data_IF_775007868493
#
_entry.id   IF_775007868493
#
_cell.length_a   1.000
_cell.length_b   1.000
_cell.length_c   1.000
_cell.angle_alpha   90.00
_cell.angle_beta   90.00
_cell.angle_gamma   90.00
#
_symmetry.space_group_name_H-M   'P 1'
#
loop_
_entity.id
_entity.type
_entity.pdbx_description
1 polymer ?
#
# COMPACT_ATOMS: atom_id res chain seq x y z
N UNK A 1 22.53 5.95 2.20
CA UNK A 1 20.54 5.60 2.99
C UNK A 1 20.48 5.03 3.50
N UNK A 2 19.62 5.07 4.58
CA UNK A 2 19.19 3.65 5.56
C UNK A 2 18.39 2.53 4.63
N UNK A 3 18.47 1.56 4.77
CA UNK A 3 17.75 0.28 3.97
C UNK A 3 16.21 0.10 5.24
N UNK A 4 15.06 0.35 4.18
CA UNK A 4 14.03 -0.02 5.63
C UNK A 4 13.34 -1.31 4.64
N UNK A 5 12.76 -2.16 5.70
CA UNK A 5 11.92 -3.65 4.83
C UNK A 5 10.54 -2.97 5.17
N UNK A 6 9.48 -2.67 4.15
CA UNK A 6 7.87 -2.28 4.39
C UNK A 6 7.30 -3.57 4.12
N UNK A 7 6.33 -3.90 4.84
CA UNK A 7 5.39 -4.72 4.79
C UNK A 7 3.87 -4.54 4.72
N UNK A 8 3.11 -3.94 3.98
CA UNK A 8 1.62 -3.55 3.58
C UNK A 8 0.24 -4.69 3.17
N UNK A 9 -0.79 -4.34 3.94
CA UNK A 9 -1.91 -5.21 3.15
C UNK A 9 -3.46 -3.80 3.55
N UNK A 10 -4.42 -4.34 3.20
CA UNK A 10 -5.66 -4.00 2.80
C UNK A 10 -6.39 -4.75 3.09
N UNK A 11 -7.58 -4.41 3.75
CA UNK A 11 -8.81 -5.57 3.99
C UNK A 11 -10.36 -4.47 3.28
N UNK A 12 -11.34 -4.63 3.33
CA UNK A 12 -12.51 -4.09 3.45
C UNK A 12 -13.28 -5.39 3.15
N UNK A 13 -14.21 -5.11 3.92
CA UNK A 13 -15.91 -5.96 4.21
C UNK A 13 -16.92 -5.18 3.20
N UNK A 14 -16.91 -5.89 2.39
CA UNK A 14 -17.74 -5.74 1.04
C UNK A 14 -16.73 -4.41 0.05
N UNK A 15 -17.48 -4.09 -1.11
CA UNK A 15 -16.40 -3.58 -1.61
C UNK A 15 -16.77 -2.46 -2.78
N UNK A 16 -18.00 -1.08 -2.24
CA UNK A 16 -17.52 -0.72 -1.02
C UNK A 16 -17.47 -0.69 0.41
N UNK A 17 -17.15 -0.60 1.01
CA UNK A 17 -17.89 -0.56 2.75
C UNK A 17 -16.14 -0.32 3.82
N UNK A 18 -16.60 -1.05 5.21
CA UNK A 18 -15.36 -0.40 5.75
C UNK A 18 -14.31 -1.20 5.88
N UNK A 19 -13.28 -0.63 5.80
CA UNK A 19 -12.01 -1.15 5.46
C UNK A 19 -10.52 -0.73 6.34
N UNK A 20 -9.45 -1.43 6.37
CA UNK A 20 -8.50 -1.20 7.36
C UNK A 20 -7.01 -1.48 6.08
N UNK A 21 -6.31 -0.75 6.90
CA UNK A 21 -5.03 -1.22 6.40
C UNK A 21 -3.71 -1.09 7.44
N UNK A 22 -2.77 -1.87 7.06
CA UNK A 22 -1.55 -2.04 8.04
C UNK A 22 -0.48 -1.83 7.21
N UNK A 23 0.69 -1.25 8.28
CA UNK A 23 2.40 -1.62 7.54
C UNK A 23 3.28 -1.95 8.74
N UNK A 24 3.90 -2.43 8.20
CA UNK A 24 5.08 -3.10 9.18
C UNK A 24 6.45 -2.57 8.55
N UNK A 25 7.07 -1.21 9.45
CA UNK A 25 8.28 -1.26 9.28
C UNK A 25 9.66 -1.66 10.24
N UNK A 26 10.61 -2.13 9.26
CA UNK A 26 11.84 -2.75 9.85
C UNK A 26 12.96 -2.27 9.57
N UNK A 27 13.31 -1.89 10.50
CA UNK A 27 15.18 -1.16 9.98
C UNK A 27 16.15 -1.76 11.39
N UNK A 28 17.35 -2.25 11.12
CA UNK A 28 18.06 -2.71 12.05
C UNK A 28 17.68 -3.45 13.11
N UNK A 29 16.62 -4.71 12.76
CA UNK A 29 16.13 -5.78 13.66
C UNK A 29 15.00 -4.71 14.69
N UNK A 30 14.56 -3.64 14.65
CA UNK A 30 13.30 -3.31 14.97
C UNK A 30 12.49 -3.15 14.02
N UNK A 31 11.15 -2.98 14.60
CA UNK A 31 9.67 -3.09 13.96
C UNK A 31 8.97 -2.29 14.26
N UNK A 32 8.22 -1.52 13.39
CA UNK A 32 6.98 -0.62 13.83
C UNK A 32 5.74 -1.38 13.15
N UNK A 33 4.56 -1.41 13.72
CA UNK A 33 3.10 -1.45 13.18
C UNK A 33 2.84 -0.41 13.31
N UNK A 34 1.85 -0.08 11.70
CA UNK A 34 1.44 1.10 11.92
C UNK A 34 -0.27 0.71 11.39
N UNK A 35 -1.17 1.14 11.83
CA UNK A 35 -2.27 0.43 11.18
C UNK A 35 -3.38 1.80 11.26
N UNK A 36 -4.40 1.92 10.57
CA UNK A 36 -5.72 2.20 10.38
C UNK A 36 -6.84 1.68 9.58
N UNK A 37 -8.24 2.52 9.34
CA UNK A 37 -9.34 2.22 9.04
C UNK A 37 -10.07 3.36 8.65
N UNK A 38 -11.05 2.84 7.76
CA UNK A 38 -11.95 4.01 7.04
C UNK A 38 -13.50 2.98 6.97
N UNK A 39 -14.36 3.78 7.11
CA UNK A 39 -15.88 3.44 7.42
C UNK A 39 -16.31 3.19 5.93
N UNK A 40 -15.77 3.76 4.81
CA UNK A 40 -16.66 3.52 3.68
C UNK A 40 -15.37 3.62 2.70
N UNK A 41 -14.90 2.96 2.20
CA UNK A 41 -13.65 2.57 1.28
C UNK A 41 -14.01 1.13 0.29
N UNK A 42 -12.46 0.79 -0.10
CA UNK A 42 -12.57 -0.18 -0.84
C UNK A 42 -11.37 -1.18 -0.63
N UNK A 43 -10.83 -2.14 -1.45
CA UNK A 43 -9.59 -3.44 -1.46
C UNK A 43 -8.32 -2.28 -1.57
N UNK A 44 -8.42 -1.66 -3.01
CA UNK A 44 -7.64 -1.28 -3.54
C UNK A 44 -7.02 0.02 -2.65
N UNK A 45 -7.86 1.29 -2.33
CA UNK A 45 -7.76 1.90 -1.78
C UNK A 45 -7.36 1.87 -0.45
N UNK A 46 -7.56 0.57 0.29
CA UNK A 46 -6.72 0.49 1.60
C UNK A 46 -5.38 -0.32 1.34
N UNK A 47 -5.28 -0.69 0.00
CA UNK A 47 -3.56 -1.55 0.19
C UNK A 47 -2.85 0.02 -0.34
N UNK A 48 -3.31 0.54 -1.05
CA UNK A 48 -2.94 1.86 -1.47
C UNK A 48 -2.42 2.84 -0.56
N UNK A 49 -3.45 3.08 0.58
CA UNK A 49 -3.03 3.63 1.97
C UNK A 49 -2.23 3.39 2.55
N UNK A 50 -2.17 1.80 2.83
CA UNK A 50 -1.15 1.39 3.63
C UNK A 50 0.41 1.72 3.20
N UNK A 51 0.69 1.89 1.98
CA UNK A 51 2.00 1.62 1.24
C UNK A 51 2.18 3.27 1.73
N UNK A 52 1.13 4.07 1.55
CA UNK A 52 1.45 5.55 1.98
C UNK A 52 1.77 5.80 3.19
N UNK A 53 0.79 5.44 3.57
CA UNK A 53 1.21 5.64 5.27
C UNK A 53 2.54 5.36 5.96
N UNK A 54 2.91 3.88 5.84
CA UNK A 54 4.00 3.71 5.73
C UNK A 54 5.22 4.66 4.93
N UNK A 55 5.04 5.22 3.65
CA UNK A 55 6.23 6.39 3.37
C UNK A 55 6.36 7.79 4.09
N UNK A 56 5.19 7.93 4.75
CA UNK A 56 4.91 9.00 5.39
C UNK A 56 5.60 8.94 6.82
N UNK A 57 5.85 7.93 7.29
CA UNK A 57 6.45 7.23 8.42
C UNK A 57 7.91 7.70 8.48
N UNK A 58 8.36 7.63 7.10
CA UNK A 58 10.30 7.67 6.82
C UNK A 58 10.40 9.26 7.11
N UNK A 59 11.06 9.65 7.78
CA UNK A 59 11.51 11.04 7.93
C UNK A 59 12.76 11.54 6.88
N UNK A 60 13.62 10.51 6.10
CA UNK A 60 14.32 10.79 5.41
C UNK A 60 14.44 9.55 4.11
N UNK A 61 15.10 10.04 2.85
CA UNK A 61 14.87 9.21 1.78
C UNK A 61 15.53 7.70 2.37
N UNK A 62 15.51 7.27 1.59
CA UNK A 62 15.55 5.59 2.14
C UNK A 62 16.00 4.69 0.72
N UNK A 63 16.09 3.73 0.76
CA UNK A 63 15.94 2.40 0.61
C UNK A 63 15.43 1.55 0.89
N UNK A 64 13.93 1.27 -0.02
CA UNK A 64 12.76 0.92 0.51
C UNK A 64 12.81 -0.64 0.02
N UNK A 65 12.26 -1.68 0.56
CA UNK A 65 11.98 -2.96 0.13
C UNK A 65 10.90 -2.93 0.60
N UNK A 66 10.13 -3.02 -0.53
CA UNK A 66 8.29 -3.08 -0.26
C UNK A 66 7.52 -4.40 -0.68
N UNK A 67 7.16 -5.07 0.48
CA UNK A 67 6.47 -6.29 0.69
C UNK A 67 5.20 -6.35 0.47
N UNK A 68 4.30 -6.70 -0.85
CA UNK A 68 2.71 -6.76 -0.29
C UNK A 68 2.15 -7.78 -1.49
N UNK A 69 1.21 -8.10 -1.28
CA UNK A 69 0.46 -9.07 -1.86
C UNK A 69 -0.83 -8.99 -2.79
N UNK A 70 -0.73 -7.55 -3.10
CA UNK A 70 -1.53 -6.46 -4.35
C UNK A 70 -0.69 -6.29 -5.52
N UNK A 71 -1.33 -7.38 -6.17
CA UNK A 71 -0.48 -7.18 -7.72
C UNK A 71 -0.84 -5.98 -8.35
N UNK A 72 -2.23 -5.13 -7.75
CA UNK A 72 -2.63 -3.89 -8.50
C UNK A 72 -1.76 -2.70 -8.16
N UNK A 73 -0.91 -2.94 -7.01
CA UNK A 73 -0.26 -1.87 -6.05
C UNK A 73 1.22 -2.37 -6.67
N UNK A 74 1.69 -3.61 -7.05
CA UNK A 74 3.07 -3.69 -6.93
C UNK A 74 3.14 -3.22 -8.49
N UNK A 75 2.45 -4.17 -9.79
CA UNK A 75 2.35 -4.36 -10.77
C UNK A 75 2.39 -2.48 -11.59
N UNK A 76 1.79 -1.65 -11.16
CA UNK A 76 1.48 -0.40 -11.46
C UNK A 76 2.87 0.47 -10.91
N UNK A 77 3.11 0.21 -9.92
CA UNK A 77 3.97 0.69 -9.18
C UNK A 77 5.59 0.24 -10.24
N UNK A 78 5.60 -1.10 -9.83
CA UNK A 78 7.00 -1.40 -11.16
C UNK A 78 7.32 -1.61 -12.50
N UNK A 79 6.05 -1.89 -12.65
CA UNK A 79 6.07 -1.76 -14.42
C UNK A 79 5.61 -0.29 -15.11
N UNK A 80 5.56 0.71 -13.82
CA UNK A 80 5.66 2.32 -14.19
C UNK A 80 4.19 2.32 -15.07
N UNK A 81 3.02 1.45 -14.71
CA UNK A 81 1.74 2.06 -15.39
C UNK A 81 1.19 3.45 -14.47
N UNK A 82 1.26 3.41 -13.44
CA UNK A 82 0.85 4.86 -12.26
C UNK A 82 1.45 5.65 -12.80
N UNK A 83 2.79 5.87 -13.49
CA UNK A 83 3.20 6.63 -13.85
C UNK A 83 2.84 7.51 -15.39
N UNK A 84 2.40 6.00 -15.85
CA UNK A 84 2.02 6.53 -17.37
C UNK A 84 0.60 7.09 -17.55
N UNK A 85 -0.28 6.49 -15.92
CA UNK A 85 -1.57 6.83 -16.15
C UNK A 85 -1.46 8.41 -15.74
N UNK A 86 -0.70 9.20 -14.88
CA UNK A 86 -0.44 10.46 -14.53
C UNK A 86 -0.51 10.91 -15.52
N UNK A 87 0.62 10.69 -16.38
CA UNK A 87 0.87 11.60 -17.62
C UNK A 87 -0.32 12.06 -18.54
N UNK A 88 -0.87 10.76 -19.00
CA UNK A 88 -2.23 10.94 -19.81
C UNK A 88 -3.62 11.78 -19.10
N UNK A 89 -3.09 12.25 -17.81
CA UNK A 89 -4.25 12.65 -16.83
C UNK A 89 -5.44 11.73 -16.92
N UNK A 90 -4.49 10.74 -15.76
CA UNK A 90 -5.35 9.41 -15.23
C UNK A 90 -6.23 8.89 -16.23
N UNK A 91 -6.33 8.56 -17.25
CA UNK A 91 -6.61 7.74 -18.22
C UNK A 91 -5.65 6.44 -18.65
N UNK A 92 -6.10 5.47 -18.77
CA UNK A 92 -5.61 4.02 -18.74
C UNK A 92 -5.45 4.09 -20.41
N UNK A 93 -5.27 2.86 -20.81
CA UNK A 93 -4.73 2.59 -22.54
C UNK A 93 -6.01 1.90 -22.94
N UNK A 94 -6.38 1.66 -22.30
CA UNK A 94 -8.06 1.00 -23.07
C UNK A 94 -8.90 2.74 -22.98
N UNK A 95 -8.54 3.77 -22.69
CA UNK A 95 -9.28 4.98 -22.60
C UNK A 95 -10.94 5.28 -21.46
N UNK A 96 -10.34 4.20 -20.48
CA UNK A 96 -10.89 4.84 -19.39
C UNK A 96 -10.38 4.79 -18.25
N UNK A 97 -11.02 5.49 -17.09
CA UNK A 97 -10.42 6.17 -16.65
C UNK A 97 -10.13 5.46 -15.39
N UNK A 98 -8.70 5.85 -15.05
CA UNK A 98 -7.49 5.02 -14.21
C UNK A 98 -8.58 5.43 -12.65
N UNK A 99 -8.51 4.54 -11.98
CA UNK A 99 -8.92 4.27 -10.52
C UNK A 99 -8.03 5.20 -9.40
N UNK A 100 -8.92 5.86 -8.68
CA UNK A 100 -7.83 6.19 -6.77
C UNK A 100 -7.13 7.54 -7.66
N UNK A 101 -7.43 7.97 -8.51
CA UNK A 101 -5.98 9.02 -8.90
C UNK A 101 -5.33 9.95 -7.74
N UNK A 102 -6.39 10.20 -6.40
CA UNK A 102 -5.96 10.87 -5.17
C UNK A 102 -5.00 10.58 -4.64
N UNK A 103 -5.29 9.04 -4.56
CA UNK A 103 -4.64 8.28 -3.62
C UNK A 103 -2.55 7.77 -4.83
N UNK A 104 -3.47 8.36 -6.06
CA UNK A 104 -1.81 7.51 -7.22
C UNK A 104 -0.92 9.06 -6.73
N UNK A 105 -1.61 9.75 -7.01
CA UNK A 105 -1.03 11.49 -6.95
C UNK A 105 0.00 11.32 -6.05
N UNK A 106 -0.34 11.30 -4.84
CA UNK A 106 -0.24 11.19 -3.10
C UNK A 106 1.40 9.91 -3.64
N UNK A 107 1.35 8.83 -3.92
CA UNK A 107 1.91 7.95 -3.47
C UNK A 107 2.92 7.38 -4.70
N UNK A 108 2.83 8.37 -5.85
CA UNK A 108 4.02 8.57 -6.92
C UNK A 108 4.77 9.72 -6.05
N UNK A 109 4.08 10.88 -5.43
CA UNK A 109 5.08 12.00 -4.91
C UNK A 109 5.81 11.51 -3.81
N UNK A 110 6.12 10.33 -3.28
CA UNK A 110 6.03 9.99 -1.89
C UNK A 110 7.28 8.45 -2.68
N UNK A 111 6.85 7.95 -3.58
CA UNK A 111 8.31 6.61 -3.93
C UNK A 111 9.16 7.57 -4.85
N UNK A 112 8.82 8.65 -5.15
CA UNK A 112 9.82 9.74 -5.92
C UNK A 112 10.97 10.15 -5.02
N UNK A 113 10.76 10.17 -3.77
CA UNK A 113 12.21 10.27 -2.52
C UNK A 113 12.77 9.50 -1.88
N UNK A 114 12.56 8.29 -2.69
CA UNK A 114 13.03 6.76 -1.76
C UNK A 114 13.49 6.15 -2.84
N UNK A 115 14.18 5.00 -3.20
CA UNK A 115 14.89 4.02 -3.99
C UNK A 115 14.20 3.17 -3.24
N UNK A 116 13.27 3.01 -4.31
CA UNK A 116 12.26 1.41 -4.02
C UNK A 116 12.33 0.40 -5.21
N UNK A 117 12.39 -0.67 -4.46
CA UNK A 117 12.13 -2.10 -4.67
C UNK A 117 11.06 -2.73 -4.02
N UNK A 118 10.66 -3.59 -5.72
CA UNK A 118 9.18 -4.48 -5.00
C UNK A 118 8.76 -5.52 -5.24
N UNK A 119 8.71 -6.24 -4.52
CA UNK A 119 8.44 -7.54 -4.29
C UNK A 119 7.10 -7.76 -3.95
N UNK A 120 6.11 -8.94 -4.78
CA UNK A 120 5.03 -9.07 -4.82
C UNK A 120 5.01 -10.58 -4.29
N UNK A 121 4.34 -10.77 -2.97
CA UNK A 121 4.16 -12.12 -2.78
C UNK A 121 2.56 -12.70 -2.42
N UNK A 122 2.68 -14.30 -2.49
CA UNK A 122 1.36 -15.01 -3.01
C UNK A 122 1.01 -14.89 -2.09
N UNK A 123 -0.10 -14.24 -1.47
CA UNK A 123 -1.23 -14.21 -0.40
C UNK A 123 -0.70 -14.82 1.01
N UNK A 124 -1.02 -15.56 1.80
CA UNK A 124 -1.28 -15.44 3.20
C UNK A 124 0.41 -16.46 3.42
N UNK A 125 0.27 -17.50 2.56
CA UNK A 125 1.36 -18.52 3.48
C UNK A 125 3.04 -18.39 3.54
N UNK A 126 3.37 -17.29 2.51
CA UNK A 126 4.69 -17.15 2.64
C UNK A 126 5.12 -15.95 2.90
N UNK A 127 4.69 -15.31 3.66
CA UNK A 127 5.50 -14.36 4.48
C UNK A 127 4.73 -13.96 6.24
N UNK A 128 5.33 -13.92 6.82
CA UNK A 128 4.58 -14.05 8.03
C UNK A 128 4.15 -12.48 8.45
N UNK A 129 5.20 -11.76 8.32
CA UNK A 129 4.88 -10.12 8.83
C UNK A 129 3.35 -9.74 7.95
N UNK A 130 3.63 -10.03 6.86
CA UNK A 130 2.57 -9.75 5.91
C UNK A 130 1.20 -10.38 6.47
N UNK A 131 0.93 -12.06 6.72
CA UNK A 131 0.22 -12.35 7.16
C UNK A 131 -0.47 -11.20 8.58
N UNK A 132 0.62 -10.72 9.58
CA UNK A 132 0.29 -10.09 10.49
C UNK A 132 -0.15 -8.86 10.31
N UNK A 133 -0.03 -7.87 9.24
CA UNK A 133 -0.78 -6.61 8.41
C UNK A 133 -1.77 -7.23 7.86
N UNK A 134 -2.62 -8.75 7.71
CA UNK A 134 -3.53 -9.15 6.98
C UNK A 134 -4.35 -8.98 8.43
N UNK A 135 -3.82 -9.92 9.12
CA UNK A 135 -4.62 -9.73 10.59
C UNK A 135 -5.20 -8.34 11.64
N UNK A 136 -4.37 -7.55 11.35
CA UNK A 136 -4.31 -6.36 11.56
C UNK A 136 -5.52 -5.43 11.08
N UNK A 137 -5.40 -5.39 9.83
CA UNK A 137 -6.25 -4.58 8.61
C UNK A 137 -7.32 -4.96 8.85
N UNK A 138 -7.62 -6.52 8.75
CA UNK A 138 -8.94 -6.95 9.10
C UNK A 138 -9.33 -6.20 10.44
N UNK A 139 -8.68 -6.20 12.04
CA UNK A 139 -9.27 -6.02 12.91
C UNK A 139 -9.62 -4.16 12.50
N UNK A 140 -8.73 -3.90 12.27
CA UNK A 140 -9.07 -2.07 11.89
C UNK A 140 -10.69 -2.12 11.05
N UNK A 141 -10.85 -2.44 10.32
CA UNK A 141 -12.28 -2.80 9.31
C UNK A 141 -13.26 -3.03 9.82
N UNK A 142 -12.90 -3.74 11.52
CA UNK A 142 -14.24 -4.60 12.03
C UNK A 142 -14.21 -3.03 13.00
N UNK A 143 -13.37 -2.75 13.27
CA UNK A 143 -14.27 -0.72 14.51
C UNK A 143 -15.20 -0.36 14.25
N UNK A 144 -15.73 -0.44 12.47
CA UNK A 144 -16.73 0.26 11.94
C UNK A 144 -17.94 -0.62 12.03
N UNK A 145 -18.08 -1.93 12.36
CA UNK A 145 -19.31 -2.80 12.20
C UNK A 145 -20.33 -2.24 13.78
N UNK A 146 -21.16 -2.03 13.92
CA UNK A 146 -22.14 -1.62 14.41
C UNK A 146 -23.16 -3.44 14.59
#
# INVERSE_FOLDING_TARGET
>A
MKTVTVYTDGACSGNPGPGGWCAILEYNGHEKMISGGEERTTNNRMELTAVIQALLALREPCVVELYSDSKYVIDALEKGWAWGWRKKGWIKSDKKPALNPDLWEMLLGLVSQHEMWYHWVKGHEENEKNNRCDEQAVLESRKFRT
#
